data_IF_140457124262
#
_entry.id   IF_140457124262
#
_cell.length_a   1.000
_cell.length_b   1.000
_cell.length_c   1.000
_cell.angle_alpha   90.00
_cell.angle_beta   90.00
_cell.angle_gamma   90.00
#
_symmetry.space_group_name_H-M   'P 1'
#
loop_
_entity.id
_entity.type
_entity.pdbx_description
1 polymer ?
#
# COMPACT_ATOMS: atom_id res chain seq x y z
N UNK A 1 53.94 56.17 4.65
CA UNK A 1 54.19 54.50 3.97
C UNK A 1 53.24 53.90 4.36
N UNK A 2 52.25 53.67 3.84
CA UNK A 2 50.86 52.64 4.21
C UNK A 2 50.38 52.78 2.99
N UNK A 3 50.88 51.74 1.63
CA UNK A 3 50.37 51.43 0.70
C UNK A 3 49.19 50.50 1.02
N UNK A 4 47.75 50.56 0.59
CA UNK A 4 46.41 50.04 0.35
C UNK A 4 46.32 48.79 -0.30
N UNK A 5 46.22 47.57 0.26
CA UNK A 5 46.75 46.16 -1.13
C UNK A 5 45.22 46.76 -1.55
N UNK A 6 45.25 46.39 -3.16
CA UNK A 6 44.71 47.16 -4.25
C UNK A 6 43.23 45.59 -4.20
N UNK A 7 42.02 45.82 -4.10
CA UNK A 7 40.91 44.84 -3.96
C UNK A 7 40.43 44.42 -4.72
N UNK A 8 41.22 44.49 -6.10
CA UNK A 8 40.84 43.84 -7.61
C UNK A 8 40.78 42.16 -7.75
N UNK A 9 41.88 41.78 -7.31
CA UNK A 9 41.30 39.76 -7.45
C UNK A 9 40.49 39.36 -6.86
N UNK A 10 39.75 40.13 -5.50
CA UNK A 10 38.85 39.58 -4.95
C UNK A 10 37.61 39.58 -5.55
N UNK A 11 37.30 40.59 -6.17
CA UNK A 11 35.81 41.16 -7.06
C UNK A 11 36.19 39.81 -8.32
N UNK A 12 37.15 39.77 -9.12
CA UNK A 12 37.36 38.80 -10.11
C UNK A 12 37.34 37.54 -9.35
N UNK A 13 37.37 37.04 -8.39
CA UNK A 13 37.24 35.69 -8.13
C UNK A 13 35.68 35.43 -7.64
N UNK A 14 35.24 36.42 -7.26
CA UNK A 14 33.65 36.96 -6.84
C UNK A 14 32.98 36.72 -7.59
N UNK A 15 33.19 36.96 -8.80
CA UNK A 15 32.61 37.15 -10.29
C UNK A 15 32.94 35.47 -11.03
N UNK A 16 34.12 35.04 -11.10
CA UNK A 16 33.74 33.66 -11.10
C UNK A 16 33.12 32.38 -10.74
N UNK A 17 33.11 32.55 -9.06
CA UNK A 17 31.85 32.01 -8.45
C UNK A 17 30.27 32.01 -8.73
N UNK A 18 29.96 33.30 -9.13
CA UNK A 18 28.43 32.89 -9.49
C UNK A 18 28.35 32.42 -11.18
N UNK A 19 29.53 32.06 -11.99
CA UNK A 19 29.35 31.33 -13.50
C UNK A 19 29.12 29.59 -12.81
N UNK A 20 29.37 29.08 -11.57
CA UNK A 20 28.74 27.88 -11.33
C UNK A 20 27.81 27.59 -10.92
N UNK A 21 26.65 28.05 -10.94
CA UNK A 21 25.76 28.01 -10.59
C UNK A 21 25.02 27.18 -12.20
N UNK A 22 25.35 26.59 -12.74
CA UNK A 22 24.35 26.50 -13.65
C UNK A 22 23.51 25.59 -13.23
N UNK A 23 22.46 26.30 -14.04
CA UNK A 23 21.15 25.64 -13.75
C UNK A 23 20.81 24.04 -13.84
N UNK A 24 20.52 23.10 -12.88
CA UNK A 24 20.11 22.14 -12.94
C UNK A 24 18.26 22.31 -12.81
N UNK A 25 18.25 22.38 -14.07
CA UNK A 25 16.82 22.62 -14.97
C UNK A 25 16.35 21.25 -14.93
N UNK A 26 16.36 20.85 -13.27
CA UNK A 26 15.08 19.34 -13.77
C UNK A 26 13.55 20.42 -14.49
N UNK A 27 13.61 18.92 -15.64
CA UNK A 27 12.43 19.44 -15.82
C UNK A 27 11.07 19.35 -15.30
N UNK A 28 10.28 20.18 -14.92
CA UNK A 28 8.79 20.53 -14.82
C UNK A 28 8.61 20.10 -15.79
N UNK A 29 7.81 18.79 -16.21
CA UNK A 29 7.22 18.01 -17.21
C UNK A 29 6.03 18.84 -17.03
N UNK A 30 5.55 19.52 -17.44
CA UNK A 30 3.73 19.74 -17.36
C UNK A 30 3.07 18.96 -17.44
N UNK A 31 2.90 18.77 -16.23
CA UNK A 31 1.62 17.23 -15.84
C UNK A 31 0.29 17.90 -16.71
N UNK A 32 0.18 17.41 -17.68
CA UNK A 32 -1.08 17.95 -18.10
C UNK A 32 -2.01 16.97 -17.09
N UNK A 33 -3.47 17.93 -16.96
CA UNK A 33 -4.71 17.56 -16.29
C UNK A 33 -4.87 16.55 -16.37
N UNK A 34 -4.84 15.82 -17.70
CA UNK A 34 -5.13 14.56 -17.68
C UNK A 34 -4.48 12.99 -17.53
N UNK A 35 -3.28 13.23 -16.83
CA UNK A 35 -2.17 12.31 -16.38
C UNK A 35 -2.58 12.16 -14.98
N UNK A 36 -3.23 13.38 -13.85
CA UNK A 36 -3.65 13.37 -12.54
C UNK A 36 -4.81 12.12 -12.29
N UNK A 37 -5.27 11.96 -10.99
CA UNK A 37 -6.43 11.74 -10.39
C UNK A 37 -6.91 12.93 -10.07
N UNK A 38 -8.20 13.68 -10.37
CA UNK A 38 -8.48 14.73 -9.83
C UNK A 38 -9.73 14.21 -9.37
N UNK A 39 -10.35 14.93 -8.26
CA UNK A 39 -11.38 14.37 -7.11
C UNK A 39 -11.80 15.81 -7.21
N UNK A 40 -13.44 16.01 -7.12
CA UNK A 40 -13.96 17.22 -6.58
C UNK A 40 -14.91 16.99 -5.50
N UNK A 41 -15.41 17.42 -5.07
CA UNK A 41 -16.29 17.39 -3.59
C UNK A 41 -17.19 18.17 -4.53
N UNK A 42 -18.40 17.37 -4.89
CA UNK A 42 -19.99 17.51 -5.36
C UNK A 42 -21.27 18.03 -4.04
N UNK A 43 -21.01 17.10 -3.04
CA UNK A 43 -21.69 17.46 -1.72
C UNK A 43 -20.56 17.85 -0.84
N UNK A 44 -20.59 18.66 0.09
CA UNK A 44 -19.97 18.81 1.48
C UNK A 44 -20.49 17.54 2.41
N UNK A 45 -20.23 17.32 3.40
CA UNK A 45 -21.03 16.33 4.62
C UNK A 45 -21.79 17.43 5.32
N UNK A 46 -22.68 17.03 5.89
CA UNK A 46 -23.86 17.80 6.75
C UNK A 46 -23.80 17.86 7.93
N UNK A 47 -22.64 17.41 8.54
CA UNK A 47 -21.75 17.34 10.01
C UNK A 47 -19.99 17.59 9.80
N UNK A 48 -19.27 18.56 10.63
CA UNK A 48 -17.91 18.83 10.59
C UNK A 48 -17.19 17.33 10.75
N UNK A 49 -16.51 16.54 9.56
CA UNK A 49 -16.33 15.55 8.96
C UNK A 49 -14.97 15.06 10.64
N UNK A 50 -15.45 14.90 12.08
CA UNK A 50 -14.43 14.18 12.81
C UNK A 50 -13.22 13.07 12.61
N UNK A 51 -14.17 12.36 11.51
CA UNK A 51 -12.82 10.51 11.52
C UNK A 51 -13.42 10.28 9.97
N UNK A 52 -12.33 11.06 8.99
CA UNK A 52 -12.81 10.84 7.50
C UNK A 52 -12.28 9.39 6.97
N UNK A 53 -12.01 8.84 6.03
CA UNK A 53 -12.03 7.72 5.30
C UNK A 53 -10.79 7.62 5.50
N UNK A 54 -10.06 5.93 6.34
CA UNK A 54 -8.31 5.81 6.38
C UNK A 54 -8.22 4.39 5.66
N UNK A 55 -6.70 3.93 5.04
CA UNK A 55 -7.13 2.72 4.97
C UNK A 55 -7.02 1.68 6.21
N UNK A 56 -7.88 0.39 5.64
CA UNK A 56 -8.12 -0.84 5.98
C UNK A 56 -9.84 -0.49 6.96
N UNK A 57 -10.42 0.82 6.73
CA UNK A 57 -11.36 1.10 6.74
C UNK A 57 -12.38 0.20 5.71
N UNK A 58 -13.96 -0.16 6.27
CA UNK A 58 -14.70 -0.62 4.98
C UNK A 58 -15.97 0.59 5.13
N UNK A 59 -16.17 0.78 3.79
CA UNK A 59 -17.19 1.71 3.07
C UNK A 59 -18.31 1.12 2.33
N UNK A 60 -19.02 1.83 2.44
CA UNK A 60 -20.53 1.34 1.63
C UNK A 60 -21.06 2.79 1.00
N UNK A 61 -20.06 2.47 0.04
CA UNK A 61 -20.50 3.61 -1.54
C UNK A 61 -21.57 3.01 -2.53
N UNK A 62 -22.81 4.36 -2.76
CA UNK A 62 -22.96 4.43 -3.90
C UNK A 62 -22.01 5.26 -4.50
N UNK A 63 -21.88 4.96 -6.10
CA UNK A 63 -21.24 5.13 -7.50
C UNK A 63 -22.44 5.21 -8.65
N UNK A 64 -22.14 5.83 -9.50
CA UNK A 64 -22.36 5.70 -10.64
C UNK A 64 -20.68 6.02 -11.77
N UNK A 65 -20.50 5.05 -12.46
CA UNK A 65 -19.08 5.31 -13.22
C UNK A 65 -19.71 5.38 -14.50
N UNK A 66 -19.18 6.79 -15.46
CA UNK A 66 -19.39 7.15 -16.42
C UNK A 66 -18.28 7.16 -17.65
N UNK A 67 -18.20 6.95 -18.79
CA UNK A 67 -17.16 7.89 -20.02
C UNK A 67 -16.96 9.07 -19.80
N UNK A 68 -15.92 9.92 -20.54
CA UNK A 68 -16.40 11.26 -20.43
C UNK A 68 -16.60 11.97 -21.38
N UNK A 69 -17.82 10.85 -22.38
CA UNK A 69 -18.53 11.41 -23.32
C UNK A 69 -20.38 11.50 -22.75
N UNK A 70 -19.83 10.84 -21.41
CA UNK A 70 -21.74 10.80 -20.58
C UNK A 70 -21.84 9.39 -20.53
N UNK A 71 -21.46 8.50 -21.27
CA UNK A 71 -21.65 7.38 -21.56
C UNK A 71 -21.74 6.33 -20.33
N UNK A 72 -23.28 5.86 -19.28
CA UNK A 72 -22.78 5.27 -17.98
C UNK A 72 -22.56 4.09 -18.12
N UNK A 73 -21.07 3.71 -17.74
CA UNK A 73 -20.34 1.91 -17.54
C UNK A 73 -21.36 1.28 -16.25
N UNK A 74 -21.67 1.32 -15.57
CA UNK A 74 -22.07 1.08 -14.32
C UNK A 74 -22.56 2.25 -13.43
N UNK A 75 -23.72 1.64 -12.59
CA UNK A 75 -24.16 2.28 -11.67
C UNK A 75 -24.80 1.56 -10.47
N UNK A 76 -24.56 1.77 -9.08
CA UNK A 76 -25.46 1.08 -7.94
C UNK A 76 -26.65 1.54 -7.51
N UNK A 77 -27.09 2.74 -7.82
CA UNK A 77 -28.37 3.72 -6.98
C UNK A 77 -29.53 2.65 -7.34
N UNK A 78 -29.67 1.68 -8.09
CA UNK A 78 -30.70 0.80 -8.25
C UNK A 78 -30.72 -1.01 -7.61
N UNK A 79 -29.17 -0.82 -7.00
CA UNK A 79 -28.84 -2.13 -5.79
C UNK A 79 -28.23 -2.09 -4.60
N UNK A 80 -28.35 -2.37 -3.55
CA UNK A 80 -27.60 -2.17 -2.45
C UNK A 80 -26.31 -1.35 -2.66
N UNK A 81 -25.53 -0.94 -1.65
CA UNK A 81 -24.26 -0.14 -1.62
C UNK A 81 -23.31 -0.96 -1.78
N UNK A 82 -22.27 -0.51 -2.66
CA UNK A 82 -21.03 -1.16 -2.92
C UNK A 82 -20.14 -1.17 -1.76
N UNK A 83 -19.81 -2.70 -0.93
CA UNK A 83 -18.69 -2.78 0.46
C UNK A 83 -17.46 -2.81 -0.05
N UNK A 84 -16.48 -1.88 0.18
CA UNK A 84 -15.33 -1.61 0.21
C UNK A 84 -14.20 -1.60 1.06
N UNK A 85 -12.88 -2.39 1.05
CA UNK A 85 -12.19 -2.24 2.02
C UNK A 85 -10.72 -1.63 1.76
N UNK A 86 -10.78 0.07 2.07
CA UNK A 86 -9.26 0.42 1.52
C UNK A 86 -8.15 -0.31 1.95
N UNK A 87 -7.52 -0.26 0.83
CA UNK A 87 -5.95 -1.16 0.70
C UNK A 87 -5.88 -2.37 0.31
N UNK A 88 -7.37 -2.84 -0.16
CA UNK A 88 -7.52 -4.52 -0.54
C UNK A 88 -7.47 -4.23 -2.09
N UNK A 89 -7.36 -3.51 -2.50
CA UNK A 89 -7.20 -3.51 -4.37
C UNK A 89 -7.96 -4.28 -4.76
N UNK A 90 -9.77 -3.59 -4.19
CA UNK A 90 -10.98 -4.41 -4.55
C UNK A 90 -11.64 -3.76 -5.48
N UNK A 91 -10.99 -2.76 -5.90
CA UNK A 91 -11.57 -1.73 -6.97
C UNK A 91 -10.51 -1.47 -8.01
N UNK A 92 -10.54 -0.37 -9.13
CA UNK A 92 -9.95 0.45 -9.37
C UNK A 92 -8.65 1.00 -8.79
N UNK A 93 -7.58 1.39 -8.88
CA UNK A 93 -6.68 2.15 -7.86
C UNK A 93 -6.85 3.37 -7.85
N UNK A 94 -7.67 4.29 -9.28
CA UNK A 94 -7.81 5.35 -8.82
C UNK A 94 -9.26 5.88 -8.13
N UNK A 95 -9.98 4.87 -8.22
CA UNK A 95 -11.64 4.74 -7.39
C UNK A 95 -10.80 4.90 -5.74
N UNK A 96 -10.09 3.72 -5.66
CA UNK A 96 -9.97 3.59 -4.40
C UNK A 96 -8.78 4.67 -3.45
N UNK A 97 -7.98 5.12 -4.39
CA UNK A 97 -7.61 6.62 -3.89
C UNK A 97 -8.42 7.84 -3.79
N UNK A 98 -9.71 8.07 -4.63
CA UNK A 98 -10.39 9.02 -4.63
C UNK A 98 -11.46 8.93 -3.46
N UNK A 99 -11.53 8.00 -2.77
CA UNK A 99 -12.03 7.61 -1.48
C UNK A 99 -11.43 8.06 -0.39
N UNK A 100 -10.06 7.77 -0.28
CA UNK A 100 -9.67 8.76 0.85
C UNK A 100 -9.78 9.74 1.31
N UNK A 101 -9.97 9.86 2.86
CA UNK A 101 -10.27 11.18 3.30
C UNK A 101 -11.61 12.03 3.32
N UNK A 102 -12.55 10.76 2.83
CA UNK A 102 -13.86 10.97 2.61
C UNK A 102 -14.70 10.73 3.49
N UNK A 103 -16.04 11.67 3.99
CA UNK A 103 -16.61 11.94 4.75
C UNK A 103 -18.19 11.09 4.98
N UNK A 104 -18.76 10.92 5.51
CA UNK A 104 -20.00 10.13 5.59
C UNK A 104 -21.04 11.34 5.64
N UNK A 105 -21.85 10.68 4.27
CA UNK A 105 -22.68 11.96 3.37
C UNK A 105 -22.32 13.22 2.57
N UNK A 106 -20.43 12.65 2.13
CA UNK A 106 -19.96 13.40 1.54
C UNK A 106 -20.38 13.01 -0.31
N UNK A 107 -20.52 13.54 -1.13
CA UNK A 107 -20.55 12.93 -2.42
C UNK A 107 -19.09 13.37 -3.60
N UNK A 108 -18.66 13.04 -4.27
CA UNK A 108 -17.37 13.33 -4.90
C UNK A 108 -17.36 12.54 -6.27
N UNK A 109 -16.64 13.72 -7.34
CA UNK A 109 -16.47 13.05 -8.73
C UNK A 109 -14.98 12.45 -9.17
N UNK A 110 -14.67 11.76 -9.17
CA UNK A 110 -13.47 11.37 -9.45
C UNK A 110 -13.13 11.36 -10.85
N UNK A 111 -11.98 12.08 -11.63
CA UNK A 111 -11.49 11.61 -13.09
C UNK A 111 -10.73 10.73 -12.79
N UNK A 112 -10.84 9.85 -13.76
CA UNK A 112 -9.41 8.68 -13.29
C UNK A 112 -8.71 8.60 -14.95
N UNK A 113 -7.40 8.38 -15.23
CA UNK A 113 -7.02 8.50 -16.19
C UNK A 113 -7.12 6.90 -16.49
N UNK A 114 -6.59 6.70 -17.42
CA UNK A 114 -6.86 5.24 -17.80
C UNK A 114 -5.65 4.26 -16.85
N UNK A 115 -4.53 4.70 -16.66
CA UNK A 115 -3.25 4.10 -15.83
C UNK A 115 -3.93 3.69 -14.64
N UNK A 116 -4.51 4.48 -14.48
CA UNK A 116 -5.56 4.09 -12.71
C UNK A 116 -6.64 3.57 -12.55
N UNK A 117 -7.45 3.57 -14.16
CA UNK A 117 -8.26 2.78 -14.31
C UNK A 117 -8.06 1.32 -15.07
N UNK A 118 -8.28 1.19 -16.31
CA UNK A 118 -8.67 0.08 -17.24
C UNK A 118 -7.45 -0.26 -18.32
N UNK A 119 -6.55 0.90 -18.38
CA UNK A 119 -5.07 1.23 -19.13
C UNK A 119 -5.42 0.76 -20.30
N UNK A 120 -4.37 0.57 -21.18
CA UNK A 120 -4.66 0.21 -22.68
C UNK A 120 -5.43 -1.01 -23.21
N UNK A 121 -5.83 -1.47 -22.24
CA UNK A 121 -6.78 -2.71 -22.42
C UNK A 121 -8.27 -2.45 -22.55
N UNK A 122 -8.41 -1.52 -21.59
CA UNK A 122 -9.89 -1.23 -21.66
C UNK A 122 -10.61 -2.49 -20.85
N UNK A 123 -12.16 -2.54 -20.15
CA UNK A 123 -12.85 -3.18 -20.51
C UNK A 123 -13.97 -3.59 -21.25
N UNK A 124 -14.03 -4.35 -22.62
CA UNK A 124 -15.00 -4.48 -23.20
C UNK A 124 -15.77 -5.12 -23.34
N UNK A 125 -17.40 -4.86 -23.38
CA UNK A 125 -17.67 -3.64 -24.55
C UNK A 125 -17.89 -2.24 -23.88
N UNK A 126 -17.37 -2.48 -22.40
CA UNK A 126 -18.62 -0.75 -21.46
C UNK A 126 -17.15 0.14 -21.94
N UNK A 127 -15.85 -0.86 -21.52
CA UNK A 127 -14.95 0.83 -21.44
C UNK A 127 -13.72 0.49 -22.95
N UNK A 128 -13.43 1.51 -23.58
CA UNK A 128 -12.54 1.20 -24.74
C UNK A 128 -10.69 1.29 -23.85
N UNK A 129 -10.04 0.78 -24.85
CA UNK A 129 -8.81 0.91 -24.53
C UNK A 129 -8.41 2.69 -24.29
N UNK A 130 -7.23 2.61 -23.26
CA UNK A 130 -6.73 3.98 -22.97
C UNK A 130 -7.70 5.03 -22.15
N UNK A 131 -9.04 4.27 -22.07
CA UNK A 131 -10.31 5.61 -21.79
C UNK A 131 -10.01 5.86 -20.21
N UNK A 132 -10.42 7.47 -19.95
CA UNK A 132 -10.92 8.33 -19.22
C UNK A 132 -11.91 7.86 -18.64
N UNK A 133 -12.12 7.56 -17.50
CA UNK A 133 -13.66 7.38 -16.82
C UNK A 133 -13.73 8.28 -15.74
N UNK A 134 -15.09 8.43 -15.32
CA UNK A 134 -15.20 9.26 -14.31
C UNK A 134 -16.10 8.67 -13.25
N UNK A 135 -16.45 8.45 -11.94
CA UNK A 135 -17.21 8.22 -10.73
C UNK A 135 -17.59 9.26 -10.55
N UNK A 136 -18.72 9.33 -10.17
CA UNK A 136 -19.62 9.82 -8.97
C UNK A 136 -19.83 9.47 -8.23
N UNK A 137 -19.77 9.07 -6.70
CA UNK A 137 -19.73 8.35 -4.99
C UNK A 137 -20.19 8.67 -4.29
N UNK A 138 -20.58 8.62 -3.48
CA UNK A 138 -21.52 8.52 -2.52
C UNK A 138 -20.83 7.80 -1.38
N UNK A 139 -20.98 8.22 -0.40
CA UNK A 139 -20.04 7.73 1.00
C UNK A 139 -21.71 7.50 2.14
N UNK A 140 -22.23 6.21 1.97
CA UNK A 140 -23.18 5.56 2.83
C UNK A 140 -22.99 5.94 4.18
N UNK A 141 -22.17 4.87 4.63
CA UNK A 141 -21.59 4.72 5.82
C UNK A 141 -19.77 3.92 5.84
N UNK A 142 -19.38 4.67 6.55
CA UNK A 142 -17.50 3.95 7.56
C UNK A 142 -17.88 2.84 8.70
N UNK A 143 -17.17 1.90 8.35
CA UNK A 143 -17.41 0.76 9.26
C UNK A 143 -15.79 0.78 9.93
N UNK A 144 -14.94 1.78 10.89
CA UNK A 144 -13.72 1.15 11.33
C UNK A 144 -13.06 -0.28 11.52
N UNK A 145 -11.88 -0.23 10.75
CA UNK A 145 -11.15 -1.49 10.90
C UNK A 145 -10.27 -1.46 12.58
N UNK A 146 -10.91 -2.57 12.90
CA UNK A 146 -10.66 -2.67 14.65
C UNK A 146 -9.25 -2.46 14.77
N UNK A 147 -8.49 -1.99 15.98
CA UNK A 147 -6.90 -1.80 15.91
C UNK A 147 -6.51 -3.01 15.89
N UNK A 148 -6.88 -4.21 16.69
CA UNK A 148 -6.38 -5.32 16.78
C UNK A 148 -6.45 -6.05 15.32
N UNK A 149 -7.35 -5.93 14.69
CA UNK A 149 -7.22 -6.46 13.29
C UNK A 149 -6.19 -5.96 12.30
N UNK A 150 -5.72 -4.54 12.07
CA UNK A 150 -4.54 -4.11 11.56
C UNK A 150 -3.58 -4.72 12.48
N UNK A 151 -3.41 -4.54 13.64
CA UNK A 151 -2.01 -5.65 14.18
C UNK A 151 -1.91 -7.13 13.44
N UNK A 152 -2.97 -7.47 13.53
CA UNK A 152 -3.20 -9.32 13.40
C UNK A 152 -2.37 -9.55 12.07
N UNK A 153 -3.00 -8.37 10.86
CA UNK A 153 -2.95 -8.51 9.86
C UNK A 153 -1.72 -8.16 9.17
N UNK A 154 -0.86 -6.94 10.01
CA UNK A 154 0.13 -6.62 9.99
C UNK A 154 1.30 -7.36 10.61
N UNK A 155 1.29 -7.94 11.55
CA UNK A 155 2.33 -8.84 12.14
C UNK A 155 2.12 -10.21 12.23
N UNK A 156 0.19 -10.89 11.76
CA UNK A 156 0.47 -12.50 11.52
C UNK A 156 1.38 -13.14 10.56
N UNK A 157 1.71 -11.95 8.95
CA UNK A 157 2.59 -12.60 8.22
C UNK A 157 4.27 -12.13 8.63
N UNK A 158 4.34 -11.52 9.71
CA UNK A 158 5.81 -11.96 9.76
C UNK A 158 6.49 -12.88 10.86
N UNK A 159 5.29 -12.73 11.79
CA UNK A 159 5.09 -13.95 12.83
C UNK A 159 5.62 -15.30 12.24
N UNK A 160 4.24 -15.38 11.36
CA UNK A 160 4.56 -16.78 10.37
C UNK A 160 5.74 -17.09 9.44
N UNK A 161 6.22 -16.02 9.08
CA UNK A 161 7.57 -16.31 8.21
C UNK A 161 8.55 -16.34 9.14
N UNK A 162 8.76 -16.32 10.41
CA UNK A 162 9.99 -16.50 11.73
C UNK A 162 9.94 -18.12 12.20
N UNK A 163 8.40 -18.32 12.45
CA UNK A 163 7.68 -19.60 13.42
C UNK A 163 8.08 -20.32 12.40
N UNK A 164 7.53 -20.74 11.09
CA UNK A 164 7.53 -21.79 10.36
C UNK A 164 9.08 -22.28 10.41
N UNK A 165 10.37 -21.40 9.97
CA UNK A 165 11.43 -21.66 9.52
C UNK A 165 12.07 -21.73 11.24
N UNK A 166 11.73 -21.64 12.07
CA UNK A 166 11.74 -22.04 13.36
C UNK A 166 11.63 -23.35 13.56
N UNK A 167 10.28 -23.62 13.18
CA UNK A 167 9.65 -24.88 13.61
C UNK A 167 10.43 -26.09 12.49
N UNK A 168 10.81 -25.77 11.40
CA UNK A 168 11.13 -26.70 10.67
C UNK A 168 12.64 -26.63 11.24
N UNK A 169 13.37 -25.80 11.62
CA UNK A 169 15.35 -26.04 11.97
C UNK A 169 15.05 -26.79 13.45
N UNK A 170 13.55 -26.81 14.18
CA UNK A 170 13.52 -27.54 15.51
C UNK A 170 13.48 -28.87 15.09
N UNK A 171 12.31 -29.24 14.15
CA UNK A 171 12.35 -30.39 14.00
C UNK A 171 13.26 -30.91 13.34
N UNK A 172 14.10 -30.57 12.33
CA UNK A 172 15.13 -30.57 11.78
C UNK A 172 16.27 -31.31 12.82
N UNK A 173 16.64 -30.21 13.59
CA UNK A 173 17.56 -30.40 15.15
C UNK A 173 17.35 -31.61 15.60
N UNK A 174 15.71 -31.83 15.94
CA UNK A 174 15.76 -32.88 16.58
C UNK A 174 15.54 -34.42 15.88
N UNK A 175 15.25 -34.63 14.52
CA UNK A 175 15.65 -35.93 13.50
C UNK A 175 17.62 -35.88 13.49
N UNK A 176 18.25 -34.90 13.40
CA UNK A 176 19.71 -35.02 13.74
C UNK A 176 20.21 -35.57 14.69
N UNK A 177 19.56 -34.18 16.18
CA UNK A 177 19.96 -35.33 17.51
C UNK A 177 19.39 -36.47 17.45
N UNK A 178 18.53 -37.54 16.82
CA UNK A 178 17.88 -38.59 17.29
C UNK A 178 19.20 -39.39 16.69
N UNK A 179 19.08 -39.16 15.05
CA UNK A 179 19.87 -40.12 14.02
C UNK A 179 21.43 -40.42 14.78
N UNK A 180 21.83 -39.23 15.29
CA UNK A 180 23.46 -38.86 15.86
C UNK A 180 23.68 -39.24 17.59
N UNK A 181 22.17 -40.24 17.99
CA UNK A 181 22.47 -40.75 19.05
C UNK A 181 23.47 -41.98 19.27
N UNK A 182 24.59 -41.89 19.63
CA UNK A 182 25.79 -43.32 20.13
C UNK A 182 24.61 -44.37 20.54
N UNK A 183 24.36 -45.58 19.79
CA UNK A 183 23.65 -47.08 20.07
C UNK A 183 24.55 -47.24 21.46
N UNK A 184 25.78 -46.46 22.06
CA UNK A 184 26.10 -47.07 23.14
C UNK A 184 25.55 -46.91 24.03
N UNK A 185 24.65 -46.17 24.36
CA UNK A 185 23.46 -45.97 25.88
C UNK A 185 22.92 -47.58 26.18
N UNK A 186 22.29 -48.08 25.15
CA UNK A 186 21.17 -49.51 25.39
C UNK A 186 22.10 -50.36 25.18
N UNK A 187 23.35 -50.66 24.73
CA UNK A 187 24.59 -51.91 24.44
C UNK A 187 24.93 -51.36 25.73
N UNK A 188 24.59 -50.83 27.04
CA UNK A 188 25.56 -50.56 28.51
C UNK A 188 24.56 -50.83 29.16
N UNK A 189 23.74 -50.03 29.20
CA UNK A 189 22.45 -50.39 30.35
C UNK A 189 22.08 -52.30 30.04
N UNK A 190 21.69 -52.80 28.47
CA UNK A 190 21.91 -53.82 28.64
C UNK A 190 22.84 -54.97 29.15
N UNK A 191 23.91 -54.58 29.02
CA UNK A 191 25.00 -55.09 29.83
C UNK A 191 24.95 -55.23 30.60
N UNK A 192 24.78 -54.12 31.46
CA UNK A 192 25.15 -53.80 32.86
C UNK A 192 23.51 -54.52 33.43
N UNK A 193 22.53 -54.75 33.20
CA UNK A 193 21.45 -55.71 33.27
C UNK A 193 21.65 -57.13 33.69
N UNK A 194 22.37 -57.21 32.44
CA UNK A 194 22.87 -58.70 32.28
C UNK A 194 23.60 -59.17 33.12
N UNK A 195 24.79 -58.27 33.75
CA UNK A 195 25.81 -58.35 34.87
C UNK A 195 25.13 -58.18 36.29
N UNK A 196 24.40 -57.35 36.64
CA UNK A 196 23.45 -57.61 37.62
C UNK A 196 22.63 -58.51 37.96
N UNK A 197 22.02 -59.17 36.99
CA UNK A 197 21.45 -60.73 37.30
C UNK A 197 22.09 -61.90 37.16
N UNK A 198 23.43 -61.76 36.96
CA UNK A 198 24.59 -62.98 37.09
C UNK A 198 25.01 -62.88 38.26
N UNK A 199 24.99 -61.54 39.27
CA UNK A 199 25.68 -61.87 40.11
C UNK A 199 24.42 -62.07 41.15
N UNK A 200 23.26 -62.14 41.09
CA UNK A 200 22.11 -62.98 42.70
C UNK A 200 21.99 -64.58 42.21
#
# INVERSE_FOLDING_TARGET
MALRPSLLPLHLLLLLLSAAVCQAEAGFETESPVRTLQVETLVEPLEPCAEPAAFGDTLHIHYTGSLVDGRIIDTSLTRDPLVIELGQKQVIPGLEQSLLDMCVGEKRRAIIPSHLAYGKRGFPPSVPADAVVQYDVELIALIRANYWLKLVKGILPLVGMAIVPALLGLIGYHLYRKANRPKVSKKKLKEEKRNKSKKK
#
